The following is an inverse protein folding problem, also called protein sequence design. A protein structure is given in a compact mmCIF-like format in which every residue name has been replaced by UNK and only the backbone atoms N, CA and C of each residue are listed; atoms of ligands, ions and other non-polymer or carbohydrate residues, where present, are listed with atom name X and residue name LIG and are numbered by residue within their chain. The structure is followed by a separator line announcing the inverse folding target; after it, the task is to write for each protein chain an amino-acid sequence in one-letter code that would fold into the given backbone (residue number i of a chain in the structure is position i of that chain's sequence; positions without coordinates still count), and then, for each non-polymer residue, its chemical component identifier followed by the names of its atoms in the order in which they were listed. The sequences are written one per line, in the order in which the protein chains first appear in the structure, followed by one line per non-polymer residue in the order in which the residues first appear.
data_IF_027840091520
#
_entry.id   IF_027840091520
#
_cell.length_a   1.000
_cell.length_b   1.000
_cell.length_c   1.000
_cell.angle_alpha   90.00
_cell.angle_beta   90.00
_cell.angle_gamma   90.00
#
_symmetry.space_group_name_H-M   'P 1'
#
loop_
_entity.id
_entity.type
_entity.pdbx_description
1 polymer ?
#
# COMPACT_ATOMS: atom_id res chain seq x y z
N UNK A 1 13.94 -1.54 -18.09
CA UNK A 1 13.08 -0.21 -17.06
C UNK A 1 12.47 -0.55 -16.20
N UNK A 2 13.01 -0.68 -14.55
CA UNK A 2 12.45 -0.77 -13.24
C UNK A 2 10.82 -0.50 -13.30
N UNK A 3 9.94 -1.63 -12.95
CA UNK A 3 8.79 -0.65 -12.50
C UNK A 3 8.77 0.04 -11.31
N UNK A 4 8.07 1.28 -11.47
CA UNK A 4 8.43 2.18 -9.73
C UNK A 4 6.30 2.15 -9.76
N UNK A 5 6.18 2.05 -8.50
CA UNK A 5 5.64 2.77 -7.85
C UNK A 5 4.27 4.11 -8.58
N UNK A 6 5.12 4.77 -8.84
CA UNK A 6 4.29 6.15 -9.20
C UNK A 6 3.34 5.80 -11.34
N UNK A 7 3.82 4.61 -11.70
CA UNK A 7 3.41 4.25 -13.09
C UNK A 7 2.54 3.79 -12.94
N UNK A 8 1.57 3.24 -11.72
CA UNK A 8 0.32 2.87 -11.80
C UNK A 8 -0.26 3.78 -10.84
N UNK A 9 0.37 4.10 -9.66
CA UNK A 9 0.02 4.85 -8.57
C UNK A 9 0.64 6.41 -8.58
N UNK A 10 0.36 7.19 -9.58
CA UNK A 10 0.96 8.65 -9.42
C UNK A 10 0.62 9.34 -8.03
N UNK A 11 1.76 9.89 -7.80
CA UNK A 11 1.80 10.37 -6.08
C UNK A 11 0.55 9.63 -4.94
N UNK A 12 0.95 8.17 -5.12
CA UNK A 12 0.24 7.19 -4.18
C UNK A 12 -1.69 7.18 -4.91
N UNK A 13 -2.27 7.79 -5.85
CA UNK A 13 -2.87 8.18 -5.97
C UNK A 13 -3.70 6.77 -6.29
N UNK A 14 -4.93 6.77 -6.30
CA UNK A 14 -5.69 5.67 -5.89
C UNK A 14 -5.18 4.36 -5.07
N UNK A 15 -4.86 4.48 -4.06
CA UNK A 15 -4.34 3.22 -3.23
C UNK A 15 -5.14 3.14 -2.03
N UNK A 16 -5.83 4.25 -1.85
CA UNK A 16 -7.17 3.79 -0.68
C UNK A 16 -6.39 3.64 0.56
N UNK A 17 -5.57 3.99 0.99
CA UNK A 17 -4.61 3.69 2.78
C UNK A 17 -6.23 3.63 3.75
N UNK A 18 -7.17 4.92 4.03
CA UNK A 18 -7.92 4.97 4.83
C UNK A 18 -8.89 3.67 4.66
N UNK A 19 -9.23 2.36 3.65
CA UNK A 19 -9.76 1.72 4.02
C UNK A 19 -8.88 0.53 4.97
N UNK A 20 -7.91 0.51 4.79
CA UNK A 20 -7.34 -0.39 5.42
C UNK A 20 -7.34 -0.55 6.77
N UNK A 21 -7.79 -1.44 7.73
CA UNK A 21 -7.49 -3.37 7.24
C UNK A 21 -8.96 -3.44 6.50
N UNK A 22 -8.56 -4.38 5.31
CA UNK A 22 -9.72 -4.74 4.82
C UNK A 22 -9.63 -6.14 4.06
N UNK A 23 -10.66 -6.88 3.88
CA UNK A 23 -10.17 -8.01 2.66
C UNK A 23 -9.74 -8.16 1.60
N UNK A 24 -8.89 -8.83 1.65
CA UNK A 24 -8.46 -8.30 -0.25
C UNK A 24 -8.49 -9.64 -0.62
N UNK A 25 -8.89 -9.90 -1.74
CA UNK A 25 -9.16 -10.99 -2.81
C UNK A 25 -8.08 -11.63 -3.18
N UNK A 26 -7.03 -10.96 -3.35
CA UNK A 26 -5.90 -11.24 -3.72
C UNK A 26 -5.14 -11.92 -3.51
N UNK A 27 -5.15 -11.71 -1.77
CA UNK A 27 -4.65 -12.46 -1.04
C UNK A 27 -5.29 -13.54 0.39
N UNK A 28 -6.98 -13.75 0.17
CA UNK A 28 -7.70 -14.40 0.88
C UNK A 28 -7.75 -14.65 2.01
N UNK A 29 -7.63 -12.99 2.66
CA UNK A 29 -7.44 -12.50 4.08
C UNK A 29 -7.66 -11.25 3.97
N UNK A 30 -8.25 -10.44 5.74
CA UNK A 30 -7.71 -9.48 5.61
C UNK A 30 -6.21 -8.83 6.11
N UNK A 31 -5.87 -8.19 5.56
CA UNK A 31 -4.94 -6.69 5.14
C UNK A 31 -4.24 -5.93 5.80
N UNK A 32 -3.51 -5.33 6.28
CA UNK A 32 -3.07 -4.17 6.25
C UNK A 32 -2.27 -3.56 5.05
N UNK A 33 -2.36 -1.83 4.97
CA UNK A 33 -1.69 -1.23 4.13
C UNK A 33 -0.03 -1.79 3.42
N UNK A 34 0.50 -2.32 4.86
CA UNK A 34 1.50 -2.92 4.27
C UNK A 34 2.16 -4.14 3.85
N UNK A 35 0.71 -4.99 3.87
CA UNK A 35 0.75 -6.57 3.26
C UNK A 35 0.81 -6.04 1.79
N UNK A 36 -0.32 -4.90 1.59
CA UNK A 36 -0.61 -4.56 0.33
C UNK A 36 0.74 -3.97 -0.40
N UNK A 37 1.38 -2.74 0.24
CA UNK A 37 2.70 -2.29 -0.21
C UNK A 37 3.59 -3.66 -0.74
N UNK A 38 3.77 -4.51 0.37
CA UNK A 38 4.82 -5.68 -0.33
C UNK A 38 4.20 -6.56 -1.01
N UNK A 39 2.87 -6.99 -1.71
CA UNK A 39 2.20 -7.56 -2.28
C UNK A 39 2.57 -6.73 -3.83
N UNK A 40 2.79 -5.47 -3.64
CA UNK A 40 2.69 -4.93 -5.11
C UNK A 40 4.62 -4.74 -5.43
N UNK A 41 5.38 -4.56 -4.30
CA UNK A 41 6.69 -5.05 -4.31
C UNK A 41 7.14 -5.92 -4.97
N UNK A 42 6.35 -7.39 -4.65
CA UNK A 42 7.16 -8.89 -4.97
C UNK A 42 6.73 -8.78 -6.47
N UNK A 43 5.29 -8.64 -6.15
CA UNK A 43 4.22 -8.97 -7.98
C UNK A 43 4.61 -7.91 -8.93
N UNK A 44 3.58 -6.76 -8.93
CA UNK A 44 4.61 -6.00 -10.32
C UNK A 44 5.54 -5.53 -10.37
N UNK A 45 6.36 -4.71 -9.10
CA UNK A 45 7.92 -4.59 -9.23
C UNK A 45 8.85 -5.65 -9.73
N UNK A 46 8.46 -6.62 -8.59
CA UNK A 46 9.73 -7.66 -8.88
C UNK A 46 10.76 -7.57 -7.97
N UNK A 47 10.40 -6.53 -7.03
CA UNK A 47 11.31 -6.72 -5.60
C UNK A 47 11.61 -7.12 -4.92
N UNK A 48 12.21 -6.75 -3.95
CA UNK A 48 12.36 -7.15 -2.47
C UNK A 48 11.87 -6.91 -1.23
N UNK A 49 11.08 -8.16 -0.73
CA UNK A 49 9.65 -7.53 0.58
C UNK A 49 11.16 -7.06 1.40
N UNK A 50 10.10 -5.69 1.61
CA UNK A 50 10.31 -5.15 3.01
C UNK A 50 10.20 -5.34 4.62
N UNK A 51 10.88 -5.46 5.73
CA UNK A 51 10.84 -5.65 6.38
C UNK A 51 9.91 -5.09 7.26
N UNK A 52 8.57 -4.94 7.74
CA UNK A 52 7.25 -4.35 8.38
C UNK A 52 7.57 -3.31 9.49
N UNK A 53 8.72 -3.58 10.49
CA UNK A 53 8.98 -2.17 10.85
C UNK A 53 10.63 -1.53 10.56
N UNK A 54 10.86 -1.94 9.03
CA UNK A 54 12.04 -1.08 8.38
C UNK A 54 12.02 0.36 8.16
N UNK A 55 12.47 1.31 8.07
CA UNK A 55 12.59 2.77 8.34
C UNK A 55 11.92 3.08 6.68
N UNK A 56 12.04 1.95 5.81
CA UNK A 56 11.25 2.36 4.28
C UNK A 56 9.80 2.12 4.37
N UNK A 57 9.59 0.82 5.14
CA UNK A 57 8.06 0.60 4.73
C UNK A 57 7.29 1.49 5.69
N UNK A 58 7.93 2.29 7.05
CA UNK A 58 7.06 3.37 7.43
C UNK A 58 7.27 4.31 6.57
N UNK A 59 8.49 5.07 6.11
CA UNK A 59 8.84 5.81 4.82
C UNK A 59 7.27 5.92 4.17
N UNK A 60 7.10 4.81 3.37
CA UNK A 60 6.28 4.62 2.71
C UNK A 60 4.80 4.58 3.04
N UNK A 61 4.20 4.09 4.40
CA UNK A 61 3.00 4.01 5.02
C UNK A 61 2.62 5.32 5.22
N UNK A 62 3.52 6.48 5.75
CA UNK A 62 3.25 7.57 6.20
C UNK A 62 3.19 8.68 4.92
N UNK A 63 4.22 8.90 3.67
CA UNK A 63 3.84 9.19 2.49
C UNK A 63 2.33 8.65 2.21
N UNK A 64 2.17 7.47 1.70
CA UNK A 64 0.90 7.24 1.23
C UNK A 64 -0.48 7.91 2.09
N UNK A 65 -0.19 7.76 3.36
CA UNK A 65 -1.34 8.15 4.22
C UNK A 65 -1.42 9.73 4.14
N UNK A 66 -0.36 10.61 3.95
CA UNK A 66 -0.28 11.91 4.09
C UNK A 66 -1.15 11.87 2.69
N UNK A 67 -0.80 11.50 1.55
CA UNK A 67 -1.82 11.80 0.57
C UNK A 67 -3.50 11.86 0.38
N UNK A 68 -3.49 11.35 1.43
CA UNK A 68 -5.14 10.91 1.76
C UNK A 68 -5.80 11.85 2.90
N UNK A 69 -4.61 12.90 3.38
CA UNK A 69 -4.96 13.99 4.95
C UNK A 69 -6.37 14.34 4.15
N UNK A 70 -7.27 14.01 5.45
CA UNK A 70 -8.59 14.80 5.50
C UNK A 70 -9.84 13.71 5.18
N UNK A 71 -9.27 12.78 4.70
CA UNK A 71 -10.52 11.78 4.12
C UNK A 71 -10.57 11.13 5.59
N UNK A 72 -11.91 10.99 5.66
CA UNK A 72 -12.35 10.13 6.78
C UNK A 72 -12.01 8.59 6.58
N UNK A 73 -11.41 7.65 7.73
CA UNK A 73 -11.08 6.44 7.81
C UNK A 73 -12.56 5.56 7.71
N UNK A 74 -12.32 4.74 6.50
CA UNK A 74 -13.41 3.50 6.28
C UNK A 74 -13.48 2.12 5.95
N UNK A 75 -12.49 1.42 6.95
CA UNK A 75 -12.23 0.28 7.22
C UNK A 75 -12.76 -1.25 6.79
N UNK A 76 -12.47 -1.67 6.23
CA UNK A 76 -13.10 -3.12 5.47
C UNK A 76 -14.38 -2.51 4.00
N UNK A 77 -13.88 -1.29 3.39
CA UNK A 77 -14.81 -1.24 2.04
C UNK A 77 -13.41 -1.07 0.61
N UNK A 78 -14.49 -1.48 -0.35
CA UNK A 78 -13.58 -2.18 -1.03
C UNK A 78 -13.18 -3.87 -0.99
#
# INVERSE_FOLDING_TARGET
MATSCDMCHPHASNTHPETYPKYQTQMGRVVLLRDMINWCIENPVRGEKLEPDSPEMRALEAYITSQRKGVELDYGKH
#
